data_IF_842832301604
#
_entry.id   IF_842832301604
#
_cell.length_a   1.000
_cell.length_b   1.000
_cell.length_c   1.000
_cell.angle_alpha   90.00
_cell.angle_beta   90.00
_cell.angle_gamma   90.00
#
_symmetry.space_group_name_H-M   'P 1'
#
loop_
_entity.id
_entity.type
_entity.pdbx_description
1 polymer ?
#
# COMPACT_ATOMS: atom_id res chain seq x y z
N UNK A 1 6.57 -33.41 82.12
CA UNK A 1 6.57 -34.93 82.50
C UNK A 1 6.91 -35.45 81.15
N UNK A 2 8.14 -35.44 80.92
CA UNK A 2 9.25 -36.57 80.58
C UNK A 2 9.22 -36.72 79.21
N UNK A 3 10.87 -36.43 78.85
CA UNK A 3 11.50 -37.02 77.87
C UNK A 3 11.13 -38.57 77.19
N UNK A 4 11.31 -39.39 76.26
CA UNK A 4 12.42 -39.45 75.00
C UNK A 4 12.38 -40.17 73.90
N UNK A 5 12.53 -40.19 72.82
CA UNK A 5 12.27 -40.21 71.39
C UNK A 5 11.42 -41.86 70.75
N UNK A 6 11.24 -41.42 69.13
CA UNK A 6 11.63 -42.40 68.32
C UNK A 6 13.13 -42.48 67.39
N UNK A 7 13.71 -43.36 66.83
CA UNK A 7 14.62 -43.71 66.67
C UNK A 7 14.21 -44.68 65.29
N UNK A 8 14.68 -44.36 64.19
CA UNK A 8 15.34 -45.09 62.73
C UNK A 8 13.54 -45.42 61.84
N UNK A 9 14.55 -45.34 60.10
CA UNK A 9 13.88 -45.78 59.53
C UNK A 9 13.48 -44.89 58.23
N UNK A 10 14.41 -44.28 57.74
CA UNK A 10 14.68 -43.49 56.30
C UNK A 10 13.81 -44.37 55.20
N UNK A 11 13.11 -44.65 54.85
CA UNK A 11 12.37 -44.83 53.81
C UNK A 11 12.28 -43.47 52.42
N UNK A 12 13.42 -43.27 51.50
CA UNK A 12 12.94 -42.51 50.67
C UNK A 12 14.30 -43.43 48.79
N UNK A 13 12.90 -43.43 48.37
CA UNK A 13 13.26 -43.42 46.68
C UNK A 13 14.81 -43.35 46.23
N UNK A 14 15.08 -43.53 45.40
CA UNK A 14 16.32 -43.34 44.52
C UNK A 14 16.29 -42.21 44.19
N UNK A 15 17.52 -40.97 44.19
CA UNK A 15 17.27 -39.76 43.53
C UNK A 15 18.06 -40.59 42.16
N UNK A 16 17.46 -39.89 41.03
CA UNK A 16 17.95 -40.18 40.09
C UNK A 16 19.28 -38.98 39.73
N UNK A 17 20.25 -39.38 39.38
CA UNK A 17 21.82 -38.50 39.25
C UNK A 17 21.49 -37.72 37.69
N UNK A 18 21.67 -36.60 38.22
CA UNK A 18 21.27 -35.61 36.75
C UNK A 18 22.87 -34.89 36.40
N UNK A 19 23.66 -36.13 34.86
CA UNK A 19 25.00 -35.76 35.02
C UNK A 19 25.63 -34.37 34.17
N UNK A 20 24.61 -33.83 34.06
CA UNK A 20 24.76 -32.52 33.26
C UNK A 20 25.05 -31.16 34.83
N UNK A 21 25.33 -31.73 35.52
CA UNK A 21 25.66 -30.33 37.18
C UNK A 21 26.49 -30.64 37.96
N UNK A 22 27.74 -30.98 37.32
CA UNK A 22 29.20 -31.53 38.37
C UNK A 22 30.29 -30.19 38.39
N UNK A 23 30.57 -29.62 39.23
CA UNK A 23 31.98 -28.16 38.72
C UNK A 23 33.02 -29.17 38.28
N UNK A 24 33.39 -28.73 37.44
CA UNK A 24 35.11 -29.48 36.63
C UNK A 24 36.06 -29.25 38.32
N UNK A 25 36.40 -30.17 38.46
CA UNK A 25 37.45 -30.18 39.50
C UNK A 25 38.81 -31.29 38.74
N UNK A 26 39.77 -30.01 38.69
CA UNK A 26 41.27 -30.94 37.92
C UNK A 26 41.77 -31.93 38.88
N UNK A 27 41.50 -33.28 38.56
CA UNK A 27 42.10 -34.39 39.29
C UNK A 27 43.70 -34.90 38.76
N UNK A 28 44.50 -34.16 39.64
CA UNK A 28 45.79 -34.43 39.14
C UNK A 28 46.33 -35.68 39.82
N UNK A 29 46.35 -36.73 39.12
CA UNK A 29 46.87 -37.98 40.06
C UNK A 29 48.63 -38.24 39.36
N UNK A 30 49.16 -38.11 40.47
CA UNK A 30 50.64 -38.30 40.36
C UNK A 30 51.06 -39.94 40.11
N UNK A 31 50.66 -40.44 40.32
CA UNK A 31 51.39 -41.77 39.89
C UNK A 31 50.60 -42.78 38.89
N UNK A 32 49.84 -41.75 38.00
CA UNK A 32 49.31 -42.64 36.40
C UNK A 32 51.00 -43.32 35.18
N UNK A 33 51.53 -43.63 35.43
CA UNK A 33 53.08 -43.93 34.72
C UNK A 33 52.11 -44.76 33.40
N UNK A 34 52.30 -43.74 32.09
CA UNK A 34 51.88 -43.99 30.84
C UNK A 34 53.37 -43.16 29.84
N UNK A 35 53.82 -43.87 28.41
CA UNK A 35 54.65 -44.24 27.85
C UNK A 35 55.88 -42.61 27.45
N UNK A 36 56.67 -43.04 27.57
CA UNK A 36 57.92 -42.06 27.71
C UNK A 36 58.04 -40.98 26.52
N UNK A 37 57.96 -39.70 26.60
CA UNK A 37 58.37 -38.83 25.49
C UNK A 37 59.83 -38.78 24.77
N UNK A 38 59.78 -39.21 23.85
CA UNK A 38 61.06 -39.25 23.27
C UNK A 38 62.18 -37.53 23.29
N UNK A 39 63.50 -38.40 24.02
CA UNK A 39 64.57 -37.39 24.49
C UNK A 39 64.65 -36.76 22.63
N UNK A 40 64.69 -35.95 22.22
CA UNK A 40 65.20 -35.45 21.03
C UNK A 40 66.61 -34.79 21.73
N UNK A 41 68.00 -34.94 20.83
CA UNK A 41 69.34 -35.67 20.53
C UNK A 41 69.48 -33.31 20.54
N UNK A 42 70.63 -33.31 21.85
CA UNK A 42 71.21 -32.27 21.89
C UNK A 42 72.69 -32.66 21.19
N UNK A 43 72.88 -32.00 19.73
CA UNK A 43 74.00 -31.82 19.33
C UNK A 43 73.89 -31.96 17.73
N UNK A 44 73.69 -30.80 17.03
CA UNK A 44 74.65 -30.28 15.81
C UNK A 44 73.68 -28.94 15.36
N UNK A 45 75.25 -27.77 15.23
CA UNK A 45 74.17 -26.37 14.60
C UNK A 45 74.19 -26.21 13.58
N UNK A 46 72.66 -25.39 13.61
CA UNK A 46 72.36 -24.24 12.28
C UNK A 46 72.40 -22.97 13.06
N UNK A 47 73.53 -22.79 11.75
CA UNK A 47 73.61 -21.24 11.69
C UNK A 47 72.37 -20.19 11.51
N UNK A 48 72.38 -19.56 13.05
CA UNK A 48 71.39 -18.71 13.06
C UNK A 48 71.86 -17.28 11.88
N UNK A 49 70.96 -17.13 10.96
CA UNK A 49 70.74 -16.11 9.90
C UNK A 49 70.37 -14.99 10.56
N UNK A 50 70.91 -14.06 10.45
CA UNK A 50 70.41 -12.65 10.97
C UNK A 50 69.14 -12.16 10.47
N UNK A 51 67.85 -12.02 11.77
CA UNK A 51 66.66 -11.29 11.27
C UNK A 51 67.04 -10.24 11.15
N UNK A 52 67.06 -9.39 9.83
CA UNK A 52 67.18 -7.69 9.86
C UNK A 52 65.95 -6.86 10.40
N UNK A 53 65.87 -5.68 11.18
CA UNK A 53 65.02 -4.98 11.40
C UNK A 53 63.74 -5.08 10.91
N UNK A 54 63.54 -4.78 9.78
CA UNK A 54 62.07 -5.52 8.98
C UNK A 54 61.47 -6.50 9.63
N UNK A 55 61.80 -7.70 9.52
CA UNK A 55 61.10 -8.68 9.79
C UNK A 55 60.54 -8.64 11.54
N UNK A 56 61.58 -7.72 12.42
CA UNK A 56 61.13 -7.55 13.82
C UNK A 56 59.66 -6.54 13.65
N UNK A 57 59.67 -5.43 12.93
CA UNK A 57 58.69 -4.61 12.70
C UNK A 57 57.16 -5.54 12.57
N UNK A 58 57.38 -6.25 11.20
CA UNK A 58 55.76 -6.81 10.54
C UNK A 58 55.57 -7.78 11.81
N UNK A 59 56.18 -8.23 12.38
CA UNK A 59 55.51 -9.63 13.72
C UNK A 59 55.55 -8.95 14.89
N UNK A 60 55.71 -7.05 15.29
CA UNK A 60 55.08 -6.69 16.00
C UNK A 60 54.16 -6.16 15.92
N UNK A 61 53.65 -5.20 14.45
CA UNK A 61 52.31 -4.28 14.40
C UNK A 61 51.31 -4.83 13.62
N UNK A 62 51.57 -6.31 12.64
CA UNK A 62 50.48 -6.82 11.95
C UNK A 62 50.06 -5.96 11.02
N UNK A 63 48.69 -6.36 10.47
CA UNK A 63 47.39 -5.41 9.90
C UNK A 63 47.45 -4.27 10.31
N UNK A 64 47.64 -4.02 11.60
CA UNK A 64 47.31 -2.80 12.54
C UNK A 64 47.62 -1.35 12.16
N UNK A 65 49.20 -1.46 10.75
CA UNK A 65 50.13 -0.44 10.46
C UNK A 65 48.86 -0.26 9.45
N UNK A 66 48.18 -1.03 8.86
CA UNK A 66 47.33 -0.09 7.78
C UNK A 66 46.01 -0.02 8.11
N UNK A 67 45.28 -0.51 9.44
CA UNK A 67 44.06 0.39 10.17
C UNK A 67 44.00 1.60 10.33
N UNK A 68 45.05 1.99 10.68
CA UNK A 68 45.02 3.22 11.44
C UNK A 68 45.26 4.27 11.07
N UNK A 69 46.01 4.25 9.68
CA UNK A 69 45.79 5.56 8.13
C UNK A 69 44.85 5.59 7.58
N UNK A 70 43.70 3.82 7.51
CA UNK A 70 42.55 3.82 6.69
C UNK A 70 41.21 5.17 7.38
N UNK A 71 41.84 4.29 9.03
CA UNK A 71 40.61 4.99 10.16
C UNK A 71 40.60 6.71 9.70
N UNK A 72 42.12 6.98 9.97
CA UNK A 72 42.48 8.49 9.89
C UNK A 72 41.69 8.85 8.36
N UNK A 73 41.80 8.43 7.42
CA UNK A 73 41.28 9.11 6.14
C UNK A 73 39.63 9.00 6.00
N UNK A 74 38.93 7.44 6.75
CA UNK A 74 37.64 7.69 6.64
C UNK A 74 37.14 8.64 7.47
N UNK A 75 37.73 9.39 8.66
CA UNK A 75 37.28 9.72 9.53
C UNK A 75 37.42 11.36 8.80
N UNK A 76 38.07 11.51 8.64
CA UNK A 76 38.44 12.78 7.99
C UNK A 76 37.43 12.98 6.48
N UNK A 77 37.18 12.10 5.77
CA UNK A 77 35.83 12.28 4.67
C UNK A 77 34.56 12.31 5.36
N UNK A 78 34.40 11.73 6.73
CA UNK A 78 33.07 11.69 7.33
C UNK A 78 33.09 13.57 7.79
N UNK A 79 34.23 14.01 8.38
CA UNK A 79 34.20 15.35 9.06
C UNK A 79 33.90 16.15 7.72
N UNK A 80 34.78 15.67 6.33
CA UNK A 80 34.82 16.66 5.34
C UNK A 80 33.09 16.63 5.14
N UNK A 81 32.08 15.49 4.56
CA UNK A 81 30.96 15.30 4.68
C UNK A 81 29.90 15.97 5.04
N UNK A 82 30.11 15.89 6.68
CA UNK A 82 29.28 16.72 7.59
C UNK A 82 29.68 18.18 7.28
N UNK A 83 30.53 18.80 7.08
CA UNK A 83 31.23 20.09 7.49
C UNK A 83 30.65 20.82 5.85
N UNK A 84 30.64 20.03 4.62
CA UNK A 84 30.03 20.56 3.44
C UNK A 84 29.00 20.55 2.78
N UNK A 85 28.04 19.83 4.02
CA UNK A 85 26.36 19.76 3.71
C UNK A 85 25.94 18.96 3.12
N UNK A 86 25.77 17.89 2.74
CA UNK A 86 24.90 17.09 2.05
C UNK A 86 23.34 17.86 2.36
N UNK A 87 23.07 18.48 1.35
CA UNK A 87 21.52 19.49 1.18
C UNK A 87 20.88 18.51 1.61
N UNK A 88 20.00 19.25 3.11
CA UNK A 88 18.86 18.69 3.37
C UNK A 88 17.94 19.01 2.45
N UNK A 89 17.20 17.57 1.74
CA UNK A 89 15.98 18.11 0.76
C UNK A 89 15.05 19.06 1.84
N UNK A 90 15.14 20.00 1.08
CA UNK A 90 13.97 21.29 1.41
C UNK A 90 12.71 20.14 2.04
N UNK A 91 12.26 21.04 3.03
CA UNK A 91 10.88 20.44 3.51
C UNK A 91 10.21 20.78 2.54
N UNK A 92 9.20 19.67 2.07
CA UNK A 92 8.49 20.24 0.99
C UNK A 92 6.87 21.10 1.81
N UNK A 93 6.76 22.41 1.78
CA UNK A 93 6.01 23.11 2.71
C UNK A 93 4.80 22.41 1.23
N UNK A 94 3.89 21.82 2.47
CA UNK A 94 2.13 21.35 1.81
C UNK A 94 1.66 22.28 1.64
N UNK A 95 1.73 23.04 0.49
CA UNK A 95 0.70 23.57 0.36
C UNK A 95 -0.48 22.76 0.02
N UNK A 96 -1.68 23.57 0.19
CA UNK A 96 -3.15 23.17 -0.26
C UNK A 96 -3.01 23.02 -1.83
N UNK A 97 -2.91 21.84 -2.52
CA UNK A 97 -2.81 21.64 -4.02
C UNK A 97 -4.05 22.51 -4.52
N UNK A 98 -4.48 23.86 -4.65
CA UNK A 98 -4.56 24.48 -5.77
C UNK A 98 -4.29 24.70 -6.71
N UNK A 99 -3.20 23.95 -7.31
CA UNK A 99 -2.47 24.15 -8.83
C UNK A 99 -3.68 22.93 -9.67
N UNK A 100 -3.44 23.38 -10.60
CA UNK A 100 -3.87 22.65 -12.15
C UNK A 100 -3.78 20.71 -12.25
N UNK A 101 -4.16 19.85 -12.04
CA UNK A 101 -3.88 18.79 -12.42
C UNK A 101 -3.09 18.71 -13.41
N UNK A 102 -2.06 18.08 -13.97
CA UNK A 102 -1.12 17.87 -15.06
C UNK A 102 -2.57 17.44 -15.77
N UNK A 103 -3.33 17.65 -16.83
CA UNK A 103 -4.44 17.41 -17.60
C UNK A 103 -3.76 16.57 -18.73
N UNK A 104 -4.15 15.20 -18.65
CA UNK A 104 -3.74 14.47 -19.67
C UNK A 104 -2.84 13.54 -19.64
N UNK A 105 -1.92 13.73 -18.27
CA UNK A 105 -0.87 12.91 -18.07
C UNK A 105 -0.81 11.93 -16.80
N UNK A 106 -2.14 10.94 -17.08
CA UNK A 106 -1.93 9.85 -16.09
C UNK A 106 -1.28 8.95 -17.19
N UNK A 107 -0.32 8.45 -16.20
CA UNK A 107 0.81 7.47 -16.33
C UNK A 107 -0.18 6.08 -16.91
N UNK A 108 0.85 5.00 -16.25
CA UNK A 108 0.54 3.22 -16.63
C UNK A 108 0.15 2.95 -15.32
N UNK A 109 -0.25 3.64 -14.33
CA UNK A 109 -0.24 3.16 -13.32
C UNK A 109 -2.17 2.89 -13.17
N UNK A 110 -2.28 1.98 -12.26
CA UNK A 110 -3.72 2.00 -11.97
C UNK A 110 -3.94 3.00 -10.43
N UNK A 111 -4.87 3.84 -10.69
CA UNK A 111 -5.46 4.55 -9.50
C UNK A 111 -6.45 3.65 -8.98
N UNK A 112 -6.90 4.15 -7.15
CA UNK A 112 -7.43 3.82 -6.97
C UNK A 112 -7.66 2.31 -6.69
N UNK A 113 -6.31 1.21 -6.63
CA UNK A 113 -6.10 0.23 -6.69
C UNK A 113 -5.48 -0.12 -5.24
N UNK A 114 -5.99 -0.86 -4.03
CA UNK A 114 -5.31 -1.32 -2.97
C UNK A 114 -3.88 -1.87 -2.82
N UNK A 115 -3.39 -1.28 -2.10
CA UNK A 115 -1.46 -1.63 -2.21
C UNK A 115 -1.89 -3.24 -2.23
N UNK A 116 -0.29 -3.56 -3.56
CA UNK A 116 -0.04 -4.84 -3.41
C UNK A 116 0.55 -5.41 -2.06
N UNK A 117 0.45 -7.00 -1.83
CA UNK A 117 1.42 -7.24 -0.99
C UNK A 117 0.82 -6.72 0.49
N UNK A 118 -0.63 -5.81 0.82
CA UNK A 118 -1.21 -6.12 2.29
C UNK A 118 -1.60 -7.68 2.21
N UNK A 119 -0.88 -8.62 2.33
CA UNK A 119 -0.87 -10.01 2.97
C UNK A 119 -1.64 -10.43 4.27
N UNK A 120 -1.91 -8.73 5.03
CA UNK A 120 -2.38 -9.21 6.67
C UNK A 120 -3.47 -7.90 6.32
N UNK A 121 -4.24 -7.88 5.28
CA UNK A 121 -5.45 -7.05 5.54
C UNK A 121 -6.22 -7.79 6.44
N UNK A 122 -6.42 -7.18 7.82
CA UNK A 122 -7.37 -7.71 8.95
C UNK A 122 -9.01 -8.31 8.40
N UNK A 123 -9.39 -9.40 8.33
CA UNK A 123 -10.76 -9.71 8.22
C UNK A 123 -11.79 -8.93 8.95
N UNK A 124 -11.10 -8.67 10.01
CA UNK A 124 -11.79 -7.60 11.08
C UNK A 124 -11.92 -6.62 11.13
N UNK A 125 -11.71 -5.47 10.21
CA UNK A 125 -11.53 -4.52 9.74
C UNK A 125 -12.57 -3.94 9.26
N UNK A 126 -13.22 -3.30 10.30
CA UNK A 126 -15.02 -3.00 9.25
C UNK A 126 -14.81 -2.22 8.10
N UNK A 127 -13.79 -1.42 7.80
CA UNK A 127 -13.82 0.02 7.35
C UNK A 127 -13.47 -1.08 5.77
N UNK A 128 -14.26 -0.59 4.63
CA UNK A 128 -14.10 -1.20 3.11
C UNK A 128 -15.13 -2.86 3.20
N UNK A 129 -15.83 -3.09 4.32
CA UNK A 129 -16.73 -4.21 4.14
C UNK A 129 -17.91 -3.82 3.58
N UNK A 130 -18.38 -4.74 2.42
CA UNK A 130 -19.32 -4.51 1.86
C UNK A 130 -20.53 -4.34 2.29
N UNK A 131 -21.24 -3.59 2.35
CA UNK A 131 -22.90 -3.70 3.40
C UNK A 131 -23.87 -4.29 2.58
N UNK A 132 -24.49 -5.14 3.66
CA UNK A 132 -26.06 -6.17 2.98
C UNK A 132 -26.75 -5.43 2.08
N UNK A 133 -27.09 -6.50 1.10
CA UNK A 133 -27.87 -5.58 0.24
C UNK A 133 -28.45 -6.49 -0.67
N UNK A 134 -29.08 -6.39 -1.80
CA UNK A 134 -29.49 -6.65 -3.47
C UNK A 134 -28.48 -7.82 -3.56
N UNK A 135 -28.85 -8.65 -4.29
CA UNK A 135 -28.15 -9.53 -5.16
C UNK A 135 -26.90 -9.11 -6.11
N UNK A 136 -26.49 -9.25 -6.32
CA UNK A 136 -25.29 -8.76 -7.68
C UNK A 136 -24.77 -9.77 -8.23
N UNK A 137 -23.90 -9.21 -9.86
CA UNK A 137 -24.05 -10.77 -11.07
C UNK A 137 -22.26 -10.94 -10.16
N UNK A 138 -21.58 -11.68 -10.01
CA UNK A 138 -20.18 -12.23 -8.98
C UNK A 138 -19.03 -11.94 -10.64
N UNK A 139 -19.79 -12.74 -11.47
CA UNK A 139 -18.54 -12.87 -12.74
C UNK A 139 -19.27 -12.35 -14.12
N UNK A 140 -18.78 -11.68 -14.70
CA UNK A 140 -19.37 -11.15 -16.30
C UNK A 140 -18.18 -11.33 -17.06
N UNK A 141 -18.41 -11.01 -18.40
CA UNK A 141 -17.73 -12.01 -19.53
C UNK A 141 -16.58 -11.27 -20.17
N UNK A 142 -16.37 -10.07 -19.13
CA UNK A 142 -15.22 -9.49 -19.85
C UNK A 142 -14.58 -9.03 -20.73
N UNK A 143 -16.38 -8.54 -21.09
CA UNK A 143 -16.14 -7.82 -22.80
C UNK A 143 -17.77 -6.92 -22.40
N UNK A 144 -17.68 -5.92 -23.85
CA UNK A 144 -18.10 -4.43 -22.69
C UNK A 144 -19.51 -4.56 -24.46
N UNK A 145 -20.75 -4.07 -23.32
CA UNK A 145 -21.54 -3.18 -24.54
C UNK A 145 -21.82 -2.10 -24.16
N UNK A 146 -21.28 -0.67 -25.27
CA UNK A 146 -21.85 0.03 -25.26
C UNK A 146 -22.83 0.58 -25.05
N UNK A 147 -23.34 1.40 -23.80
CA UNK A 147 -24.42 2.22 -23.56
C UNK A 147 -24.89 3.47 -25.05
N UNK A 148 -25.93 3.11 -25.92
CA UNK A 148 -26.49 4.26 -27.07
C UNK A 148 -26.56 5.14 -26.57
N UNK A 149 -25.93 6.80 -26.95
CA UNK A 149 -26.58 7.65 -26.26
C UNK A 149 -25.09 8.71 -26.77
N UNK A 150 -25.10 9.95 -27.13
CA UNK A 150 -24.74 11.08 -26.96
C UNK A 150 -25.09 12.52 -26.14
N UNK A 151 -24.23 13.28 -25.88
CA UNK A 151 -24.72 14.49 -24.82
C UNK A 151 -23.63 15.45 -25.86
N UNK A 152 -24.67 16.99 -25.54
CA UNK A 152 -23.65 18.47 -25.71
C UNK A 152 -22.91 18.05 -24.83
N UNK A 153 -21.82 19.06 -25.34
CA UNK A 153 -20.34 19.36 -24.41
C UNK A 153 -21.14 19.83 -23.20
N UNK A 154 -20.88 19.31 -22.11
CA UNK A 154 -21.25 20.06 -20.80
C UNK A 154 -19.69 20.59 -20.33
N UNK A 155 -20.09 21.69 -19.71
CA UNK A 155 -18.72 22.91 -18.90
C UNK A 155 -17.90 23.40 -19.92
N UNK A 156 -17.27 24.21 -19.85
CA UNK A 156 -16.43 25.44 -20.42
C UNK A 156 -15.31 24.77 -21.22
N UNK A 157 -14.70 23.58 -20.72
CA UNK A 157 -13.55 23.20 -21.17
C UNK A 157 -12.37 24.04 -21.74
N UNK A 158 -12.16 24.91 -21.26
CA UNK A 158 -11.43 25.96 -21.43
C UNK A 158 -9.78 25.61 -21.45
N UNK A 159 -9.49 24.57 -20.83
CA UNK A 159 -8.52 23.70 -20.93
C UNK A 159 -8.41 22.33 -21.76
N UNK A 160 -9.26 21.06 -21.07
CA UNK A 160 -9.76 20.04 -21.75
C UNK A 160 -11.34 20.19 -22.05
N UNK A 161 -11.57 19.38 -23.21
CA UNK A 161 -12.92 18.26 -23.24
C UNK A 161 -12.72 16.86 -23.49
N UNK A 162 -12.68 16.14 -22.23
CA UNK A 162 -13.06 14.66 -21.96
C UNK A 162 -14.17 14.48 -22.96
N UNK A 163 -13.92 13.43 -23.86
CA UNK A 163 -14.81 12.47 -24.61
C UNK A 163 -14.92 11.23 -23.76
N UNK A 164 -15.84 10.76 -23.38
CA UNK A 164 -16.09 9.25 -22.81
C UNK A 164 -17.27 8.83 -23.04
N UNK A 165 -17.42 7.05 -23.34
CA UNK A 165 -18.42 6.33 -23.21
C UNK A 165 -18.58 5.71 -22.18
N UNK A 166 -19.92 5.33 -21.87
CA UNK A 166 -20.68 4.49 -20.92
C UNK A 166 -20.97 3.43 -21.30
N UNK A 167 -20.47 2.01 -20.85
CA UNK A 167 -20.03 0.79 -21.28
C UNK A 167 -20.82 -0.24 -19.88
N UNK A 168 -21.16 -1.20 -20.09
CA UNK A 168 -21.68 -2.23 -19.26
C UNK A 168 -20.99 -4.16 -19.33
N UNK A 169 -20.22 -4.33 -18.65
CA UNK A 169 -19.71 -5.55 -19.12
C UNK A 169 -20.97 -6.37 -19.13
N UNK A 170 -20.85 -7.56 -20.24
CA UNK A 170 -21.57 -8.43 -20.65
C UNK A 170 -21.65 -9.60 -19.99
N UNK A 171 -22.66 -10.45 -19.67
CA UNK A 171 -23.47 -11.30 -18.41
C UNK A 171 -24.04 -10.81 -17.34
N UNK A 172 -23.80 -8.93 -16.80
CA UNK A 172 -24.07 -8.90 -15.65
C UNK A 172 -25.98 -8.90 -16.12
N UNK A 173 -26.69 -8.94 -15.11
CA UNK A 173 -28.20 -8.95 -15.16
C UNK A 173 -28.41 -7.99 -14.74
N UNK A 174 -29.32 -7.20 -15.80
CA UNK A 174 -29.77 -5.13 -15.61
C UNK A 174 -30.94 -5.74 -14.87
N UNK A 175 -31.39 -6.49 -13.83
CA UNK A 175 -32.63 -6.36 -12.73
C UNK A 175 -31.46 -5.66 -11.36
N UNK A 176 -30.73 -6.01 -10.92
CA UNK A 176 -30.07 -5.42 -9.51
C UNK A 176 -29.46 -4.42 -10.19
N UNK A 177 -29.19 -3.82 -11.13
CA UNK A 177 -28.82 -2.36 -10.99
C UNK A 177 -29.29 -1.32 -11.68
N UNK A 178 -30.36 -1.63 -11.95
CA UNK A 178 -31.68 -0.83 -12.27
C UNK A 178 -31.95 -0.64 -14.26
N UNK A 179 -31.06 -1.49 -14.96
CA UNK A 179 -30.43 -1.39 -16.34
C UNK A 179 -29.82 -0.68 -17.17
N UNK A 180 -29.63 -0.75 -18.18
CA UNK A 180 -28.09 0.01 -18.33
C UNK A 180 -28.60 1.49 -18.95
N UNK A 181 -29.56 2.04 -19.17
CA UNK A 181 -30.41 3.35 -19.39
C UNK A 181 -30.06 3.83 -18.31
N UNK A 182 -29.96 2.92 -16.85
CA UNK A 182 -30.08 3.93 -15.64
C UNK A 182 -28.98 4.26 -15.09
N UNK A 183 -27.62 3.21 -15.33
CA UNK A 183 -26.55 3.57 -15.41
C UNK A 183 -25.99 4.34 -15.76
N UNK A 184 -26.30 4.80 -17.32
CA UNK A 184 -26.08 5.75 -18.48
C UNK A 184 -26.37 7.26 -17.58
N UNK A 185 -27.78 6.88 -17.51
CA UNK A 185 -28.32 8.31 -16.70
C UNK A 185 -27.86 9.13 -15.61
N UNK A 186 -27.48 8.14 -14.77
CA UNK A 186 -26.90 8.35 -13.27
C UNK A 186 -25.53 8.64 -13.82
N UNK A 187 -24.92 8.43 -14.73
CA UNK A 187 -23.14 8.76 -15.15
C UNK A 187 -23.55 10.32 -15.71
N UNK A 188 -24.13 10.54 -16.81
CA UNK A 188 -24.58 11.87 -17.52
C UNK A 188 -24.99 12.95 -16.91
N UNK A 189 -26.11 12.36 -15.49
CA UNK A 189 -26.52 13.50 -14.33
C UNK A 189 -25.20 13.94 -13.03
N UNK A 190 -24.73 13.01 -13.43
CA UNK A 190 -23.46 13.30 -11.82
C UNK A 190 -22.03 14.14 -12.63
N UNK A 191 -21.89 14.10 -14.20
CA UNK A 191 -20.96 14.94 -14.70
C UNK A 191 -21.24 15.94 -15.27
N UNK A 192 -22.46 16.20 -15.11
CA UNK A 192 -23.92 17.22 -15.59
C UNK A 192 -23.63 18.33 -14.64
N UNK A 193 -23.85 17.93 -13.39
CA UNK A 193 -24.11 18.41 -11.94
C UNK A 193 -23.12 19.86 -11.79
N UNK A 194 -23.56 20.67 -11.05
CA UNK A 194 -22.99 22.16 -11.46
C UNK A 194 -22.19 21.75 -10.05
N UNK A 195 -22.08 20.46 -8.83
CA UNK A 195 -21.34 20.71 -8.17
C UNK A 195 -20.41 19.53 -8.52
N UNK A 196 -20.53 18.90 -9.71
CA UNK A 196 -19.49 17.77 -9.85
C UNK A 196 -17.93 18.91 -10.43
N UNK A 197 -17.18 18.01 -11.36
CA UNK A 197 -15.87 18.31 -12.35
C UNK A 197 -16.41 19.51 -13.40
N UNK A 198 -17.47 19.94 -13.72
CA UNK A 198 -17.35 21.31 -14.67
C UNK A 198 -17.60 22.65 -13.85
N UNK A 199 -17.91 22.64 -12.40
CA UNK A 199 -17.79 23.74 -11.66
C UNK A 199 -16.43 24.39 -12.19
N UNK A 200 -15.27 23.51 -11.94
CA UNK A 200 -14.02 23.94 -12.81
C UNK A 200 -13.88 24.65 -14.25
N UNK A 201 -13.77 25.65 -14.88
CA UNK A 201 -14.15 25.70 -16.20
C UNK A 201 -13.36 25.23 -16.86
N UNK A 202 -11.97 24.62 -16.35
CA UNK A 202 -10.87 24.07 -17.27
C UNK A 202 -11.17 22.62 -17.92
N UNK A 203 -12.65 22.39 -17.30
CA UNK A 203 -13.07 20.59 -17.43
C UNK A 203 -14.40 20.94 -18.42
N UNK A 204 -14.39 19.98 -19.40
CA UNK A 204 -15.66 19.85 -19.89
C UNK A 204 -15.89 18.28 -20.66
N UNK A 205 -16.87 17.48 -20.89
CA UNK A 205 -17.61 16.09 -20.75
C UNK A 205 -18.12 16.14 -22.27
N UNK A 206 -18.26 15.46 -23.22
CA UNK A 206 -18.96 15.00 -24.01
C UNK A 206 -19.04 13.05 -24.06
N UNK A 207 -20.94 12.76 -23.74
CA UNK A 207 -20.24 11.40 -24.16
C UNK A 207 -20.93 11.24 -25.38
N UNK A 208 -19.77 9.78 -25.89
CA UNK A 208 -19.77 9.17 -27.44
C UNK A 208 -19.91 8.18 -27.49
N UNK A 209 -20.84 7.53 -28.08
CA UNK A 209 -21.06 6.42 -28.57
C UNK A 209 -20.10 5.41 -29.30
N UNK A 210 -19.32 5.71 -30.18
CA UNK A 210 -18.56 5.65 -31.26
C UNK A 210 -19.30 5.09 -32.51
N UNK A 211 -21.06 5.49 -32.62
CA UNK A 211 -21.50 5.94 -33.93
C UNK A 211 -21.06 6.66 -34.90
N UNK A 212 -19.89 7.96 -34.74
CA UNK A 212 -19.05 8.57 -35.25
C UNK A 212 -17.54 8.42 -35.70
N UNK A 213 -17.76 7.27 -34.87
CA UNK A 213 -15.82 6.40 -34.91
C UNK A 213 -14.79 7.30 -34.31
N UNK A 214 -15.79 8.51 -33.30
CA UNK A 214 -14.82 8.76 -32.09
C UNK A 214 -14.03 8.14 -31.28
N UNK A 215 -12.99 8.38 -30.99
CA UNK A 215 -12.41 7.44 -29.71
C UNK A 215 -12.66 8.28 -28.37
N UNK A 216 -13.04 7.59 -27.08
CA UNK A 216 -13.24 7.81 -25.84
C UNK A 216 -11.94 8.40 -25.21
N UNK A 217 -11.68 9.34 -24.95
CA UNK A 217 -10.48 9.65 -23.65
C UNK A 217 -10.76 8.66 -22.55
N UNK A 218 -11.73 8.06 -22.19
CA UNK A 218 -11.43 7.28 -21.29
C UNK A 218 -13.00 6.21 -21.49
N UNK A 219 -13.26 4.86 -20.85
CA UNK A 219 -14.74 4.78 -20.71
C UNK A 219 -14.56 4.16 -19.05
N UNK A 220 -16.11 4.51 -18.98
CA UNK A 220 -16.84 4.37 -17.46
C UNK A 220 -17.73 3.38 -17.50
N UNK A 221 -17.27 2.62 -16.81
CA UNK A 221 -17.81 0.67 -17.43
C UNK A 221 -17.75 0.06 -16.08
N UNK A 222 -19.46 -0.34 -15.67
CA UNK A 222 -20.03 -0.95 -14.78
C UNK A 222 -19.63 -2.49 -15.07
N UNK A 223 -19.19 -3.19 -14.30
CA UNK A 223 -18.60 -3.98 -13.47
C UNK A 223 -18.70 -4.95 -12.77
N UNK A 224 -18.59 -6.70 -13.21
CA UNK A 224 -18.61 -7.75 -12.39
C UNK A 224 -17.27 -7.19 -11.10
N UNK A 225 -17.76 -7.71 -9.91
CA UNK A 225 -16.40 -8.20 -8.68
C UNK A 225 -14.96 -8.53 -9.69
N UNK A 226 -15.00 -10.00 -10.37
CA UNK A 226 -14.52 -10.30 -10.55
C UNK A 226 -13.32 -10.09 -12.09
N UNK A 227 -13.94 -8.86 -12.18
CA UNK A 227 -13.86 -8.15 -13.47
C UNK A 227 -12.69 -6.87 -12.75
N UNK A 228 -13.67 -6.28 -11.94
CA UNK A 228 -12.39 -5.43 -11.05
C UNK A 228 -11.07 -6.22 -10.69
N UNK A 229 -11.35 -7.55 -10.08
CA UNK A 229 -10.55 -7.68 -9.34
C UNK A 229 -8.82 -7.77 -10.43
N UNK A 230 -9.59 -8.14 -11.50
CA UNK A 230 -8.33 -8.55 -12.41
C UNK A 230 -7.88 -7.09 -13.07
N UNK A 231 -8.82 -6.45 -13.44
CA UNK A 231 -8.73 -5.11 -14.28
C UNK A 231 -7.85 -3.69 -13.26
N UNK A 232 -8.02 -3.66 -11.69
CA UNK A 232 -7.32 -3.04 -11.13
C UNK A 232 -6.19 -4.14 -10.18
N UNK A 233 -6.07 -4.90 -10.50
CA UNK A 233 -5.08 -6.09 -9.78
C UNK A 233 -5.41 -5.96 -7.83
N UNK A 234 -6.74 -6.28 -7.75
CA UNK A 234 -6.84 -6.84 -6.09
C UNK A 234 -6.51 -7.95 -6.20
N UNK A 235 -5.93 -8.66 -4.78
CA UNK A 235 -6.00 -9.89 -4.34
C UNK A 235 -7.01 -10.50 -3.66
N UNK A 236 -7.46 -9.19 -2.45
CA UNK A 236 -8.26 -9.18 -1.84
C UNK A 236 -9.87 -9.39 -1.97
N UNK A 237 -10.84 -9.64 -0.60
CA UNK A 237 -12.45 -9.78 -0.99
C UNK A 237 -12.29 -8.30 -1.11
N UNK A 238 -11.93 -7.33 -1.07
CA UNK A 238 -12.62 -5.70 -1.31
C UNK A 238 -13.20 -5.66 -2.50
N UNK A 239 -14.90 -5.01 -2.36
CA UNK A 239 -15.09 -4.80 -3.30
C UNK A 239 -14.55 -3.43 -3.08
N UNK A 240 -14.37 -2.92 -4.57
CA UNK A 240 -14.28 -1.45 -4.49
C UNK A 240 -13.97 -0.90 -6.13
N UNK A 241 -14.10 0.43 -6.99
CA UNK A 241 -13.70 0.75 -8.04
C UNK A 241 -12.30 1.40 -8.29
N UNK A 242 -12.31 1.38 -9.65
CA UNK A 242 -10.77 2.20 -9.59
C UNK A 242 -10.75 2.89 -11.08
N UNK A 243 -9.92 3.54 -11.32
CA UNK A 243 -9.05 3.89 -12.84
C UNK A 243 -7.60 2.88 -13.50
N UNK A 244 -8.30 2.00 -14.35
CA UNK A 244 -7.05 1.45 -15.08
C UNK A 244 -6.88 2.36 -16.30
N UNK A 245 -5.40 3.62 -16.92
CA UNK A 245 -5.19 3.79 -17.89
C UNK A 245 -4.87 2.65 -19.46
N UNK A 246 -4.66 1.84 -18.98
CA UNK A 246 -3.81 0.56 -19.80
C UNK A 246 -5.08 -0.39 -19.77
N UNK A 247 -5.94 -0.80 -19.63
CA UNK A 247 -6.14 -2.00 -19.36
C UNK A 247 -6.60 -2.90 -20.89
N UNK A 248 -6.43 -4.07 -20.64
CA UNK A 248 -6.58 -5.16 -22.28
C UNK A 248 -5.47 -4.51 -23.10
N UNK A 249 -5.25 -5.51 -24.05
CA UNK A 249 -4.44 -5.52 -25.42
C UNK A 249 -4.26 -4.07 -25.90
N UNK A 250 -5.65 -3.45 -26.13
CA UNK A 250 -5.65 -2.30 -26.95
C UNK A 250 -5.54 -0.83 -25.76
N UNK A 251 -5.21 -1.60 -24.60
CA UNK A 251 -4.66 -0.20 -23.60
C UNK A 251 -5.58 0.67 -23.36
N UNK A 252 -7.03 0.31 -23.17
CA UNK A 252 -8.10 0.98 -23.00
C UNK A 252 -8.22 1.85 -21.54
N UNK A 253 -8.25 3.03 -21.46
CA UNK A 253 -8.55 3.61 -20.27
C UNK A 253 -9.57 4.02 -19.72
N UNK A 254 -9.83 3.14 -18.64
CA UNK A 254 -11.58 1.98 -18.32
C UNK A 254 -10.81 2.77 -16.71
N UNK A 255 -12.60 3.53 -16.34
CA UNK A 255 -13.11 3.70 -15.08
C UNK A 255 -14.00 2.72 -14.57
N UNK A 256 -13.40 1.55 -14.06
CA UNK A 256 -13.92 0.51 -13.31
C UNK A 256 -14.88 1.08 -12.05
N UNK A 257 -16.40 0.46 -12.61
CA UNK A 257 -17.58 0.79 -11.22
C UNK A 257 -17.76 -0.69 -11.03
N UNK A 258 -18.14 -1.23 -9.66
CA UNK A 258 -17.95 -2.34 -9.21
C UNK A 258 -19.84 -2.40 -8.78
N UNK A 259 -20.14 -3.38 -9.62
CA UNK A 259 -21.41 -3.81 -9.66
C UNK A 259 -22.29 -4.00 -8.06
N UNK A 260 -21.31 -4.72 -7.34
CA UNK A 260 -21.43 -4.97 -6.36
C UNK A 260 -21.60 -3.80 -4.92
N UNK A 261 -21.04 -2.98 -5.28
CA UNK A 261 -20.93 -1.36 -4.42
C UNK A 261 -21.93 -0.39 -5.18
N UNK A 262 -22.06 -0.43 -6.57
CA UNK A 262 -23.37 -0.11 -7.51
C UNK A 262 -24.85 -0.52 -6.71
N UNK A 263 -24.65 -1.65 -6.38
CA UNK A 263 -25.85 -2.06 -5.37
C UNK A 263 -26.12 -2.08 -4.49
N UNK A 264 -25.14 -2.15 -3.43
CA UNK A 264 -25.04 -1.99 -2.10
C UNK A 264 -24.54 -0.90 -1.26
N UNK A 265 -23.66 0.03 -1.86
CA UNK A 265 -22.94 1.13 -1.54
C UNK A 265 -21.73 1.09 -0.56
N UNK A 266 -21.58 1.78 0.42
CA UNK A 266 -20.23 2.08 1.29
C UNK A 266 -20.99 2.42 2.71
N UNK A 267 -20.49 1.70 3.38
CA UNK A 267 -20.93 1.92 5.23
C UNK A 267 -21.16 3.45 5.32
N UNK A 268 -20.03 4.28 4.79
CA UNK A 268 -19.94 5.79 5.31
C UNK A 268 -21.61 6.09 4.56
N UNK A 269 -22.17 5.73 3.83
CA UNK A 269 -23.15 6.32 2.89
C UNK A 269 -24.72 5.75 3.78
N UNK A 270 -24.41 5.32 4.77
CA UNK A 270 -25.67 4.63 5.48
C UNK A 270 -26.86 4.11 4.35
N UNK A 271 -26.54 3.89 3.32
CA UNK A 271 -27.48 3.14 2.76
C UNK A 271 -28.70 4.30 2.17
N UNK A 272 -27.80 5.65 2.12
CA UNK A 272 -28.04 6.54 0.50
C UNK A 272 -27.42 5.86 -0.40
N UNK A 273 -27.80 5.03 -1.33
CA UNK A 273 -27.44 4.72 -2.25
C UNK A 273 -27.26 5.47 -3.50
N UNK A 274 -27.77 6.57 -3.64
CA UNK A 274 -27.85 7.77 -4.75
C UNK A 274 -26.64 8.86 -4.28
N UNK A 275 -26.29 8.56 -3.17
CA UNK A 275 -25.23 9.58 -3.20
C UNK A 275 -23.94 8.95 -3.37
N UNK A 276 -23.74 7.50 -3.36
CA UNK A 276 -22.50 6.38 -3.28
C UNK A 276 -22.53 6.23 -5.03
N UNK A 277 -23.25 6.33 -5.49
CA UNK A 277 -23.40 6.07 -6.78
C UNK A 277 -22.76 7.57 -7.48
N UNK A 278 -22.87 8.51 -7.29
CA UNK A 278 -22.24 9.90 -7.32
C UNK A 278 -21.18 10.15 -6.92
N UNK A 279 -21.02 9.52 -5.76
CA UNK A 279 -19.34 9.57 -5.18
C UNK A 279 -18.93 9.16 -5.90
N UNK A 280 -18.99 7.59 -6.29
CA UNK A 280 -17.92 6.58 -7.18
C UNK A 280 -17.57 7.28 -8.04
N UNK A 281 -18.56 7.88 -8.98
CA UNK A 281 -18.57 8.22 -10.57
C UNK A 281 -17.91 9.13 -10.30
N UNK A 282 -18.11 10.59 -9.69
CA UNK A 282 -17.39 11.28 -9.07
C UNK A 282 -15.94 11.27 -8.70
N UNK A 283 -15.53 10.37 -7.98
CA UNK A 283 -14.02 10.03 -7.17
C UNK A 283 -13.45 9.02 -8.46
N UNK A 284 -14.15 8.26 -9.23
CA UNK A 284 -12.60 7.62 -10.32
C UNK A 284 -12.77 8.41 -11.64
N UNK A 285 -13.97 8.90 -12.04
CA UNK A 285 -13.47 10.04 -13.34
C UNK A 285 -12.41 11.04 -12.52
N UNK A 286 -12.66 11.70 -11.48
CA UNK A 286 -11.15 12.40 -10.82
C UNK A 286 -9.99 11.69 -11.03
N UNK A 287 -9.84 10.89 -11.21
CA UNK A 287 -8.89 9.99 -11.39
C UNK A 287 -8.15 10.31 -12.87
N UNK A 288 -9.29 9.71 -13.87
CA UNK A 288 -9.26 10.20 -14.70
C UNK A 288 -9.05 11.14 -15.61
N UNK A 289 -9.45 12.01 -15.06
CA UNK A 289 -9.15 13.75 -15.43
C UNK A 289 -7.99 14.26 -14.51
N UNK A 290 -7.11 13.62 -13.99
CA UNK A 290 -5.59 13.83 -13.78
C UNK A 290 -5.53 14.01 -11.74
N UNK A 291 -6.75 14.06 -11.05
CA UNK A 291 -6.54 14.10 -9.54
C UNK A 291 -5.67 12.32 -9.00
N UNK A 292 -4.43 12.55 -9.35
CA UNK A 292 -4.27 11.34 -8.86
C UNK A 292 -3.76 10.64 -7.64
N UNK A 293 -3.89 11.36 -6.52
CA UNK A 293 -3.71 11.14 -5.15
C UNK A 293 -5.09 11.34 -4.30
N UNK A 294 -5.11 10.67 -3.46
CA UNK A 294 -6.45 10.51 -2.48
C UNK A 294 -6.22 12.17 -1.63
N UNK A 295 -7.26 12.57 -1.53
CA UNK A 295 -7.18 13.75 -0.20
C UNK A 295 -7.91 13.60 1.17
N UNK A 296 -7.25 13.53 2.01
CA UNK A 296 -7.42 13.15 3.60
C UNK A 296 -8.33 14.36 4.23
N UNK A 297 -9.41 13.92 5.49
CA UNK A 297 -10.34 14.59 5.71
C UNK A 297 -9.72 15.95 6.32
N UNK A 298 -9.55 16.71 5.63
CA UNK A 298 -9.09 18.57 6.75
C UNK A 298 -9.57 19.01 7.60
N UNK A 299 -10.93 18.84 7.87
CA UNK A 299 -11.10 19.34 9.32
C UNK A 299 -12.60 18.51 9.65
N UNK A 300 -11.93 18.06 11.29
CA UNK A 300 -13.26 17.06 11.54
C UNK A 300 -14.24 17.47 11.47
N UNK A 301 -15.38 16.86 11.19
CA UNK A 301 -16.55 16.80 10.88
C UNK A 301 -17.32 17.60 9.89
N UNK A 302 -16.04 18.10 8.57
CA UNK A 302 -16.51 18.51 7.77
C UNK A 302 -16.80 17.51 6.43
N UNK A 303 -17.16 17.71 5.20
CA UNK A 303 -17.92 17.08 4.06
C UNK A 303 -16.56 16.66 3.94
N UNK A 304 -16.17 15.31 3.60
CA UNK A 304 -14.86 14.79 3.03
C UNK A 304 -14.97 15.27 1.30
N UNK A 305 -13.40 15.87 1.24
CA UNK A 305 -13.00 15.83 -0.02
C UNK A 305 -13.87 14.44 -0.73
N UNK A 306 -13.85 15.05 -2.18
CA UNK A 306 -14.57 13.74 -3.14
C UNK A 306 -13.11 12.59 -2.99
N UNK A 307 -12.60 13.46 -3.33
CA UNK A 307 -10.45 12.57 -3.76
C UNK A 307 -10.96 12.15 -2.24
N UNK A 308 -10.87 11.46 -1.12
CA UNK A 308 -11.12 10.92 0.11
C UNK A 308 -11.73 9.27 -0.42
N UNK A 309 -10.95 8.39 -0.39
CA UNK A 309 -11.62 7.04 -0.31
C UNK A 309 -13.31 6.64 0.65
N UNK A 310 -13.82 6.98 0.27
CA UNK A 310 -14.75 6.88 1.18
C UNK A 310 -15.61 5.71 1.14
N UNK A 311 -15.19 4.71 -0.04
CA UNK A 311 -15.83 3.31 -0.25
C UNK A 311 -15.17 2.67 0.87
N UNK A 312 -14.22 2.98 1.51
CA UNK A 312 -13.53 2.34 3.03
C UNK A 312 -13.96 2.79 4.01
N UNK A 313 -13.44 4.31 4.30
CA UNK A 313 -14.19 5.09 5.29
C UNK A 313 -13.87 6.34 5.22
N UNK A 314 -14.44 7.41 5.99
CA UNK A 314 -14.44 9.36 6.29
C UNK A 314 -13.56 9.31 7.28
N UNK A 315 -12.82 7.88 7.55
CA UNK A 315 -11.83 8.19 8.96
C UNK A 315 -10.27 8.66 8.20
N UNK A 316 -9.88 9.28 8.57
CA UNK A 316 -8.12 9.63 8.35
C UNK A 316 -7.20 8.28 8.80
N UNK A 317 -7.59 7.73 10.07
CA UNK A 317 -6.77 6.97 10.66
C UNK A 317 -7.43 5.39 9.59
N UNK A 318 -8.65 5.28 9.43
CA UNK A 318 -8.50 4.11 8.63
C UNK A 318 -8.04 4.43 6.90
N UNK A 319 -7.98 5.51 6.46
CA UNK A 319 -7.15 5.82 5.18
C UNK A 319 -6.22 5.25 5.40
N UNK A 320 -5.53 6.21 6.55
CA UNK A 320 -3.75 5.66 6.36
C UNK A 320 -3.35 4.19 6.50
N UNK A 321 -4.22 3.45 6.69
CA UNK A 321 -4.03 1.65 6.44
C UNK A 321 -4.44 1.86 5.08
N UNK A 322 -4.76 2.23 4.17
CA UNK A 322 -5.04 1.53 2.64
C UNK A 322 -3.86 2.93 1.85
N UNK A 323 -3.78 4.19 2.10
CA UNK A 323 -3.20 4.88 1.60
C UNK A 323 -1.92 5.92 2.77
N UNK A 324 -0.96 4.98 3.04
CA UNK A 324 0.01 6.21 4.28
C UNK A 324 0.57 6.65 3.53
N UNK A 325 1.05 6.93 1.99
CA UNK A 325 1.68 7.87 1.63
C UNK A 325 0.48 9.13 1.06
N UNK A 326 -0.41 9.04 1.34
CA UNK A 326 -1.28 9.94 1.04
C UNK A 326 -2.05 10.63 2.70
N UNK A 327 -2.48 9.87 3.24
CA UNK A 327 -3.31 10.07 4.34
C UNK A 327 -2.48 9.84 5.58
N UNK A 328 -2.56 10.61 6.36
CA UNK A 328 -1.95 9.99 7.93
C UNK A 328 -3.41 10.21 8.58
N UNK A 329 -2.93 8.83 9.83
CA UNK A 329 -3.36 8.84 10.73
C UNK A 329 -3.38 10.42 11.61
N UNK A 330 -4.23 10.87 11.82
CA UNK A 330 -4.56 12.45 12.90
C UNK A 330 -5.81 12.34 13.94
N UNK A 331 -6.58 11.48 13.43
CA UNK A 331 -8.01 11.00 14.26
C UNK A 331 -9.21 12.41 13.60
N UNK A 332 -9.19 12.56 12.48
CA UNK A 332 -10.03 13.20 11.98
C UNK A 332 -10.76 12.23 11.37
N UNK A 333 -12.17 12.70 11.03
CA UNK A 333 -13.51 12.06 10.46
C UNK A 333 -13.97 12.52 10.12
N UNK A 334 -14.83 12.78 8.47
CA UNK A 334 -15.31 13.77 7.99
C UNK A 334 -16.65 13.08 7.68
N UNK A 335 -17.88 14.16 7.38
CA UNK A 335 -19.07 13.40 6.77
C UNK A 335 -18.89 13.00 5.04
N UNK A 336 -19.66 12.03 4.73
CA UNK A 336 -19.84 11.30 2.89
C UNK A 336 -20.39 12.68 2.51
N UNK A 337 -19.49 12.91 1.49
CA UNK A 337 -19.40 14.27 0.07
C UNK A 337 -19.76 13.24 -1.47
N UNK A 338 -20.58 13.39 -2.17
CA UNK A 338 -20.16 12.79 -3.49
C UNK A 338 -19.73 14.14 -4.37
N UNK A 339 -19.67 15.30 -4.00
CA UNK A 339 -19.38 16.19 -5.19
C UNK A 339 -18.10 16.65 -4.67
N UNK A 340 -17.05 17.15 -5.94
CA UNK A 340 -15.94 18.14 -5.63
C UNK A 340 -16.22 19.43 -5.11
N UNK A 341 -17.05 20.01 -5.61
CA UNK A 341 -17.53 21.29 -5.09
C UNK A 341 -18.82 21.32 -4.78
N UNK A 342 -19.20 21.04 -3.32
CA UNK A 342 -20.42 21.09 -2.81
C UNK A 342 -21.18 22.79 -2.79
N UNK A 343 -22.15 22.93 -3.62
CA UNK A 343 -22.18 24.05 -3.65
C UNK A 343 -23.40 23.87 -2.50
N UNK A 344 -23.57 24.93 -1.27
CA UNK A 344 -24.17 25.31 -0.28
C UNK A 344 -26.05 25.95 -0.42
#
# INVERSE_FOLDING_TARGET
MTSEPPTHGPGRVPVLRDEWREPLRALRDPIAAGPGRARADRERPRRWRKQTWLGRFVSTYGWRAYALPVLVVLTAVVIYQTVTGVGEPKPTEVKPIQGPPAIGATGTAILDAPPRGLATFDANLPAGTLPDGGPFTEAGDKTWRIVPGTTAQIGQGTAKVFKYSVEVENGLDPAMFGGDDAFATMVDQTLANPKGWTHNPQFAFVRIDGSNGAKPDFRISLVSPVTVREGCGYEFRLETSCYNPVYGPDRQARVFINEARWVRGAVPFEGDIGSYRQYVVNHEVGHAIGYVRHEPCDKQGALAPVMMQQTFSTSNDDGAQFDPESVKADGKVCRPNPWPYPIA
#
